data_IF_676496230887
#
_entry.id   IF_676496230887
#
_cell.length_a   1.000
_cell.length_b   1.000
_cell.length_c   1.000
_cell.angle_alpha   90.00
_cell.angle_beta   90.00
_cell.angle_gamma   90.00
#
_symmetry.space_group_name_H-M   'P 1'
#
loop_
_entity.id
_entity.type
_entity.pdbx_description
1 polymer ?
#
# COMPACT_ATOMS: atom_id res chain seq x y z
N UNK A 1 -1.45 -16.58 -19.24
CA UNK A 1 -2.16 -15.70 -18.33
C UNK A 1 -0.88 -15.10 -18.04
N UNK A 2 -0.87 -13.61 -17.46
CA UNK A 2 0.24 -12.74 -17.55
C UNK A 2 0.12 -12.96 -15.84
N UNK A 3 1.15 -12.99 -14.85
CA UNK A 3 1.99 -12.95 -13.84
C UNK A 3 0.89 -11.79 -12.48
N UNK A 4 0.13 -12.53 -11.92
CA UNK A 4 -1.02 -11.87 -11.23
C UNK A 4 -0.28 -11.15 -10.14
N UNK A 5 0.71 -12.09 -9.40
CA UNK A 5 1.90 -11.12 -8.16
C UNK A 5 2.30 -9.75 -8.44
N UNK A 6 2.90 -9.46 -9.49
CA UNK A 6 3.29 -8.10 -9.91
C UNK A 6 2.96 -7.55 -10.36
N UNK A 7 1.46 -7.20 -10.64
CA UNK A 7 0.40 -6.67 -11.48
C UNK A 7 -0.51 -6.01 -9.78
N UNK A 8 -0.40 -7.21 -8.78
CA UNK A 8 -0.78 -6.72 -7.45
C UNK A 8 -0.57 -5.83 -6.75
N UNK A 9 1.40 -6.29 -6.98
CA UNK A 9 2.65 -5.29 -6.27
C UNK A 9 2.54 -3.88 -6.97
N UNK A 10 2.02 -3.65 -8.33
CA UNK A 10 1.79 -2.59 -9.00
C UNK A 10 1.21 -1.76 -8.42
N UNK A 11 0.14 -1.99 -7.92
CA UNK A 11 -1.39 -1.73 -7.29
C UNK A 11 -0.97 -1.02 -5.98
N UNK A 12 -0.34 -1.55 -5.14
CA UNK A 12 0.07 -1.09 -4.35
C UNK A 12 0.64 0.19 -3.47
N UNK A 13 0.51 0.90 -2.80
CA UNK A 13 0.90 2.26 -2.80
C UNK A 13 2.37 2.28 -2.02
N UNK A 14 3.27 2.82 -1.96
CA UNK A 14 4.77 2.47 -1.27
C UNK A 14 4.90 3.48 0.25
N UNK A 15 3.73 4.54 0.03
CA UNK A 15 3.48 5.03 1.52
C UNK A 15 2.54 4.23 1.95
N UNK A 16 2.03 3.14 1.47
CA UNK A 16 0.95 2.61 2.26
C UNK A 16 1.47 1.64 3.38
N UNK A 17 0.81 1.75 4.80
CA UNK A 17 1.16 0.42 5.94
C UNK A 17 0.21 0.35 6.69
N UNK A 18 0.37 -0.85 7.21
CA UNK A 18 0.07 -1.71 8.09
C UNK A 18 1.08 -2.47 9.03
N UNK A 19 0.04 -3.32 9.91
CA UNK A 19 1.28 -4.33 10.73
C UNK A 19 2.25 -5.21 9.93
N UNK A 20 1.52 -5.68 8.99
CA UNK A 20 2.10 -6.53 7.64
C UNK A 20 3.20 -6.46 7.18
N UNK A 21 3.03 -4.78 7.15
CA UNK A 21 4.54 -4.39 6.37
C UNK A 21 5.77 -4.31 7.51
N UNK A 22 5.75 -4.71 8.90
CA UNK A 22 6.79 -4.80 9.32
C UNK A 22 7.47 -6.61 9.13
N UNK A 23 6.46 -7.45 8.79
CA UNK A 23 7.13 -8.83 8.65
C UNK A 23 7.60 -9.09 7.17
N UNK A 24 7.32 -8.30 6.32
CA UNK A 24 7.04 -8.19 5.09
C UNK A 24 8.46 -7.97 4.89
N UNK A 25 9.09 -6.42 5.78
CA UNK A 25 10.44 -6.11 5.66
C UNK A 25 11.39 -6.68 6.51
N UNK A 26 10.86 -7.49 7.55
CA UNK A 26 11.91 -8.06 8.24
C UNK A 26 12.05 -9.75 7.27
N UNK A 27 11.17 -9.95 6.29
CA UNK A 27 11.67 -10.97 5.76
C UNK A 27 11.90 -11.54 4.13
N UNK A 28 12.34 -10.00 3.91
CA UNK A 28 12.43 -9.31 2.41
C UNK A 28 11.43 -9.56 1.28
N UNK A 29 10.25 -9.81 1.70
CA UNK A 29 8.77 -10.32 1.25
C UNK A 29 8.20 -8.86 0.02
N UNK A 30 7.68 -8.69 -0.20
CA UNK A 30 7.06 -7.63 -0.98
C UNK A 30 5.80 -7.57 -0.26
N UNK A 31 5.56 -6.56 0.48
CA UNK A 31 4.32 -5.89 0.92
C UNK A 31 2.88 -6.16 0.68
N UNK A 32 1.83 -6.65 0.82
CA UNK A 32 0.41 -6.49 0.41
C UNK A 32 -0.72 -6.61 1.65
N UNK A 33 -1.16 -5.05 1.30
CA UNK A 33 -2.08 -4.60 2.82
C UNK A 33 -3.41 -5.97 2.62
N UNK A 34 -3.45 -6.63 3.67
CA UNK A 34 -4.36 -7.21 4.07
C UNK A 34 -5.95 -6.16 4.21
N UNK A 35 -7.32 -6.59 3.70
CA UNK A 35 -8.38 -5.76 3.31
C UNK A 35 -9.02 -5.36 4.68
N UNK A 36 -8.89 -6.54 5.86
CA UNK A 36 -9.26 -5.71 7.41
C UNK A 36 -8.02 -5.41 8.16
N UNK A 37 -7.08 -5.09 7.82
CA UNK A 37 -5.57 -4.19 8.51
C UNK A 37 -6.01 -2.92 8.89
N UNK A 38 -5.79 -2.24 10.37
CA UNK A 38 -5.56 -0.75 10.77
C UNK A 38 -4.48 -0.14 9.77
N UNK A 39 -4.90 0.75 8.44
CA UNK A 39 -3.98 1.60 7.59
C UNK A 39 -3.37 2.61 8.13
N UNK A 40 -2.05 3.01 7.18
CA UNK A 40 -1.95 4.53 7.62
C UNK A 40 -1.03 4.89 6.46
N UNK A 41 -0.56 5.94 6.48
CA UNK A 41 -0.07 6.88 5.54
C UNK A 41 1.02 7.28 6.14
N UNK A 42 2.44 6.80 5.28
CA UNK A 42 3.53 7.27 6.09
C UNK A 42 3.85 8.56 5.80
N UNK A 43 3.29 9.09 5.12
CA UNK A 43 3.68 10.80 4.60
C UNK A 43 3.25 11.63 5.60
N UNK A 44 1.40 11.54 6.09
CA UNK A 44 0.96 11.90 7.07
C UNK A 44 1.01 11.86 8.18
N UNK A 45 1.84 10.12 8.55
CA UNK A 45 1.84 9.70 9.88
C UNK A 45 0.57 9.23 10.80
N UNK A 46 -0.13 9.03 9.46
CA UNK A 46 -1.90 8.81 9.90
C UNK A 46 -2.96 8.29 8.87
N UNK A 47 -3.88 8.00 9.51
CA UNK A 47 -5.11 7.62 9.17
C UNK A 47 -5.65 7.98 7.89
N UNK A 48 -5.32 9.49 7.55
CA UNK A 48 -6.17 10.00 6.56
C UNK A 48 -4.75 10.11 5.61
N UNK A 49 -4.75 10.39 4.43
CA UNK A 49 -4.07 10.04 3.29
C UNK A 49 -3.32 11.72 3.18
N UNK A 50 -2.45 12.31 2.19
CA UNK A 50 -2.34 13.57 1.50
C UNK A 50 -4.06 14.11 0.87
N UNK A 51 -4.77 13.41 0.59
CA UNK A 51 -5.54 14.19 -0.17
C UNK A 51 -6.82 14.16 0.47
N UNK A 52 -6.72 14.35 1.88
CA UNK A 52 -8.14 13.77 3.09
C UNK A 52 -8.65 12.58 3.06
N UNK A 53 -8.10 12.06 2.45
CA UNK A 53 -9.20 10.03 2.33
C UNK A 53 -8.88 9.54 3.32
N UNK A 54 -9.24 8.75 3.84
CA UNK A 54 -8.95 7.56 4.61
C UNK A 54 -7.90 6.83 4.05
N UNK A 55 -7.58 5.94 4.78
CA UNK A 55 -6.09 5.09 3.99
C UNK A 55 -6.93 3.63 4.42
N UNK A 56 -7.32 2.57 3.58
CA UNK A 56 -7.54 1.30 3.36
C UNK A 56 -6.65 0.65 2.41
N UNK A 57 -6.56 -0.91 2.41
CA UNK A 57 -6.15 -1.67 1.55
C UNK A 57 -6.81 -1.39 0.08
N UNK A 58 -8.13 -1.35 -0.33
CA UNK A 58 -8.48 -1.31 -1.08
C UNK A 58 -8.56 0.38 -1.65
N UNK A 59 -8.76 1.20 -0.55
CA UNK A 59 -8.49 2.88 -1.26
C UNK A 59 -7.35 3.60 -1.01
N UNK A 60 -6.41 2.53 -1.17
CA UNK A 60 -4.77 3.36 -1.53
C UNK A 60 -4.42 2.80 -3.24
N UNK A 61 -4.74 3.39 -3.75
CA UNK A 61 -4.95 2.20 -5.33
C UNK A 61 -4.86 3.35 -6.18
N UNK A 62 -4.26 2.94 -7.44
CA UNK A 62 -3.90 3.97 -8.61
C UNK A 62 -4.70 4.89 -9.14
N UNK A 63 -6.23 5.10 -8.65
CA UNK A 63 -7.23 6.00 -8.75
C UNK A 63 -6.54 7.34 -8.08
N UNK A 64 -5.67 7.17 -6.98
CA UNK A 64 -5.76 8.77 -6.24
C UNK A 64 -4.31 9.24 -7.16
N UNK A 65 -4.72 10.85 -6.47
CA UNK A 65 -3.30 11.41 -7.31
C UNK A 65 -2.25 11.45 -6.23
N UNK A 66 -2.22 11.14 -4.98
CA UNK A 66 -1.27 10.69 -4.40
C UNK A 66 -0.69 9.34 -4.52
N UNK A 67 -1.35 8.47 -4.93
CA UNK A 67 -0.89 7.32 -5.19
C UNK A 67 1.10 6.75 -5.77
N UNK A 68 1.62 6.43 -5.14
CA UNK A 68 3.26 6.31 -6.15
C UNK A 68 3.42 4.58 -5.69
N UNK A 69 3.43 3.63 -6.47
CA UNK A 69 3.57 2.38 -6.67
C UNK A 69 4.72 2.32 -5.57
N UNK A 70 4.45 0.33 -5.29
CA UNK A 70 6.00 0.22 -4.84
C UNK A 70 6.67 -0.52 -4.85
N UNK A 71 6.97 -0.99 -6.68
CA UNK A 71 7.48 -1.72 -7.47
C UNK A 71 7.87 -0.56 -8.83
N UNK A 72 8.74 0.31 -9.18
CA UNK A 72 8.70 0.78 -10.55
C UNK A 72 8.31 0.37 -11.56
N UNK A 73 8.25 1.06 -12.89
CA UNK A 73 7.62 0.49 -13.94
C UNK A 73 9.06 -0.32 -14.27
#
# INVERSE_FOLDING_TARGET
MANTMLDTLRRVCKFHRSKDYYIASRTGEYYIPLERASCWCLLTQGAVGPDDKFVSAGGCNPSRPCFRSQIPE
#
